data_IF_606234789850
#
_entry.id   IF_606234789850
#
_cell.length_a   1.000
_cell.length_b   1.000
_cell.length_c   1.000
_cell.angle_alpha   90.00
_cell.angle_beta   90.00
_cell.angle_gamma   90.00
#
_symmetry.space_group_name_H-M   'P 1'
#
loop_
_entity.id
_entity.type
_entity.pdbx_description
1 polymer ?
#
# COMPACT_ATOMS: atom_id res chain seq x y z
N UNK A 1 -39.22 -16.26 55.08
CA UNK A 1 -39.41 -14.97 54.22
C UNK A 1 -38.08 -14.37 54.07
N UNK A 2 -37.49 -14.51 53.41
CA UNK A 2 -36.25 -14.76 52.77
C UNK A 2 -35.95 -13.47 52.04
N UNK A 3 -34.78 -12.76 52.67
CA UNK A 3 -34.92 -11.41 52.31
C UNK A 3 -33.30 -11.89 51.18
N UNK A 4 -33.85 -11.46 49.88
CA UNK A 4 -32.13 -11.76 49.00
C UNK A 4 -31.73 -10.71 49.12
N UNK A 5 -29.84 -10.73 49.82
CA UNK A 5 -29.42 -9.99 49.55
C UNK A 5 -28.24 -9.69 48.15
N UNK A 6 -28.21 -8.70 47.37
CA UNK A 6 -27.79 -8.26 46.22
C UNK A 6 -26.43 -8.43 46.34
N UNK A 7 -25.85 -9.90 46.03
CA UNK A 7 -24.06 -9.92 46.06
C UNK A 7 -23.42 -8.34 45.61
N UNK A 8 -24.03 -7.50 44.89
CA UNK A 8 -23.06 -6.57 44.21
C UNK A 8 -23.29 -4.95 44.30
N UNK A 9 -23.40 -4.90 46.06
CA UNK A 9 -22.45 -3.73 46.39
C UNK A 9 -21.56 -3.11 47.32
N UNK A 10 -20.34 -2.95 45.87
CA UNK A 10 -19.80 -2.43 46.63
C UNK A 10 -19.18 -1.15 47.37
N UNK A 11 -19.59 -1.13 48.66
CA UNK A 11 -19.64 0.13 49.43
C UNK A 11 -18.10 0.27 49.39
N UNK A 12 -17.93 1.38 48.36
CA UNK A 12 -16.63 2.69 48.26
C UNK A 12 -16.36 2.96 49.69
N UNK A 13 -15.16 2.70 50.22
CA UNK A 13 -14.37 2.95 51.14
C UNK A 13 -14.26 4.52 51.11
N UNK A 14 -14.47 5.22 52.31
CA UNK A 14 -14.50 6.49 51.71
C UNK A 14 -12.63 6.90 52.68
N UNK A 15 -11.94 7.32 51.52
CA UNK A 15 -10.47 7.37 51.86
C UNK A 15 -10.09 8.52 52.58
N UNK A 16 -10.87 9.88 52.51
CA UNK A 16 -10.87 10.90 52.28
C UNK A 16 -10.06 11.45 53.61
N UNK A 17 -10.20 10.60 54.93
CA UNK A 17 -9.47 10.98 55.52
C UNK A 17 -7.81 10.39 55.82
N UNK A 18 -7.56 9.27 55.29
CA UNK A 18 -6.23 8.86 54.91
C UNK A 18 -5.98 9.60 54.36
N UNK A 19 -5.99 9.82 53.15
CA UNK A 19 -5.42 11.18 52.49
C UNK A 19 -5.08 12.86 52.93
N UNK A 20 -5.78 12.77 53.78
CA UNK A 20 -5.81 14.07 54.33
C UNK A 20 -4.99 13.87 55.32
N UNK A 21 -4.68 12.57 55.98
CA UNK A 21 -3.47 12.48 56.99
C UNK A 21 -2.21 12.10 56.54
N UNK A 22 -2.43 11.75 55.21
CA UNK A 22 -1.02 11.07 54.19
C UNK A 22 -0.56 12.79 53.00
N UNK A 23 -1.21 13.50 52.94
CA UNK A 23 -0.79 14.81 52.92
C UNK A 23 -0.26 15.73 54.12
N UNK A 24 -0.86 15.62 55.00
CA UNK A 24 -0.59 16.00 56.05
C UNK A 24 0.64 16.03 56.45
N UNK A 25 1.51 14.68 56.03
CA UNK A 25 2.82 14.32 56.53
C UNK A 25 3.69 14.72 55.29
N UNK A 26 3.37 16.09 54.18
CA UNK A 26 4.28 16.44 53.86
C UNK A 26 4.27 15.57 52.66
N UNK A 27 4.22 14.82 51.99
CA UNK A 27 3.73 13.64 50.75
C UNK A 27 3.26 14.54 49.14
N UNK A 28 3.73 14.35 48.88
CA UNK A 28 3.39 15.17 47.38
C UNK A 28 3.88 13.89 46.00
N UNK A 29 2.86 13.80 45.21
CA UNK A 29 2.66 13.17 44.35
C UNK A 29 3.02 14.16 43.26
N UNK A 30 4.62 13.39 43.12
CA UNK A 30 5.42 14.35 42.00
C UNK A 30 5.73 13.85 40.61
N UNK A 31 5.06 12.36 40.44
CA UNK A 31 4.83 11.81 38.92
C UNK A 31 3.93 10.32 39.05
N UNK A 32 3.10 10.72 38.34
CA UNK A 32 2.41 9.35 38.32
C UNK A 32 2.65 8.51 37.01
N UNK A 33 3.60 7.18 37.44
CA UNK A 33 4.43 6.35 36.84
C UNK A 33 2.89 5.76 35.93
N UNK A 34 3.01 5.88 34.05
CA UNK A 34 2.32 5.40 33.30
C UNK A 34 3.07 4.27 32.93
N UNK A 35 2.35 3.32 33.89
CA UNK A 35 2.80 1.43 33.53
C UNK A 35 2.62 1.22 31.93
N UNK A 36 1.41 2.07 31.09
CA UNK A 36 1.39 1.60 29.72
C UNK A 36 2.68 1.89 28.99
N UNK A 37 2.97 3.06 29.04
CA UNK A 37 4.71 3.06 28.30
C UNK A 37 5.63 2.44 28.59
N UNK A 38 5.98 1.81 29.79
CA UNK A 38 6.74 0.57 30.36
C UNK A 38 6.17 -0.57 29.96
N UNK A 39 5.03 -0.54 29.77
CA UNK A 39 4.58 -2.16 28.98
C UNK A 39 4.67 -2.05 27.77
N UNK A 40 4.79 -0.78 27.00
CA UNK A 40 5.48 -0.76 25.47
C UNK A 40 6.29 -0.96 25.22
N UNK A 41 7.44 -0.48 25.89
CA UNK A 41 8.68 -1.09 25.91
C UNK A 41 9.29 -2.18 26.23
N UNK A 42 8.55 -3.20 27.40
CA UNK A 42 9.19 -4.17 27.84
C UNK A 42 8.23 -5.41 26.98
N UNK A 43 7.56 -4.97 26.34
CA UNK A 43 6.80 -6.17 25.21
C UNK A 43 8.15 -6.68 24.52
N UNK A 44 8.52 -8.16 24.41
CA UNK A 44 9.29 -8.60 23.75
C UNK A 44 9.25 -8.25 22.55
N UNK A 45 9.73 -7.60 21.49
CA UNK A 45 9.03 -7.24 19.91
C UNK A 45 9.33 -9.10 19.16
N UNK A 46 8.51 -9.32 19.07
CA UNK A 46 7.76 -10.93 18.86
C UNK A 46 8.52 -10.60 16.86
N UNK A 47 8.86 -9.63 16.77
CA UNK A 47 9.27 -9.24 15.33
C UNK A 47 11.43 -9.69 15.20
N UNK A 48 11.41 -11.28 15.76
CA UNK A 48 11.93 -11.56 15.17
C UNK A 48 11.86 -12.03 13.89
N UNK A 49 12.09 -11.29 12.89
CA UNK A 49 11.72 -11.36 11.59
C UNK A 49 12.32 -12.81 10.84
N UNK A 50 11.43 -13.90 11.43
CA UNK A 50 11.63 -14.46 10.63
C UNK A 50 11.27 -14.49 9.28
N UNK A 51 12.54 -14.28 8.34
CA UNK A 51 12.62 -13.78 7.01
C UNK A 51 11.95 -15.47 6.47
N UNK A 52 10.79 -15.15 6.38
CA UNK A 52 10.13 -16.50 5.61
C UNK A 52 10.32 -16.65 4.07
N UNK A 53 11.37 -17.73 3.54
CA UNK A 53 11.47 -17.66 2.70
C UNK A 53 10.69 -17.58 1.24
N UNK A 54 9.63 -17.43 1.49
CA UNK A 54 8.45 -16.75 0.65
C UNK A 54 8.84 -15.25 0.59
N UNK A 55 9.13 -14.44 1.55
CA UNK A 55 9.28 -13.19 1.21
C UNK A 55 10.20 -13.36 0.73
N UNK A 56 11.52 -13.89 0.36
CA UNK A 56 12.39 -13.65 -0.39
C UNK A 56 12.26 -14.00 -1.88
N UNK A 57 11.28 -15.27 -2.13
CA UNK A 57 11.05 -15.19 -3.36
C UNK A 57 10.24 -14.74 -3.57
N UNK A 58 8.77 -14.11 -3.05
CA UNK A 58 8.33 -12.45 -3.65
C UNK A 58 9.11 -11.43 -3.83
N UNK A 59 10.00 -11.13 -3.44
CA UNK A 59 10.83 -9.95 -3.57
C UNK A 59 11.51 -10.23 -5.01
N UNK A 60 12.17 -11.70 -5.01
CA UNK A 60 13.22 -12.15 -6.50
C UNK A 60 12.17 -11.99 -7.36
N UNK A 61 10.83 -12.53 -7.30
CA UNK A 61 9.88 -12.67 -8.88
C UNK A 61 9.80 -10.33 -8.87
N UNK A 62 9.30 -10.07 -7.95
CA UNK A 62 9.52 -8.75 -8.08
C UNK A 62 10.09 -8.02 -8.73
N UNK A 63 11.66 -8.44 -8.68
CA UNK A 63 12.59 -8.00 -9.21
C UNK A 63 12.93 -8.23 -10.79
N UNK A 64 12.59 -9.19 -11.15
CA UNK A 64 12.53 -10.35 -12.19
C UNK A 64 11.18 -9.41 -13.12
N UNK A 65 9.93 -9.14 -12.62
CA UNK A 65 9.20 -8.57 -13.54
C UNK A 65 9.08 -7.23 -13.62
N UNK A 66 10.18 -6.50 -12.94
CA UNK A 66 10.44 -4.86 -13.09
C UNK A 66 11.81 -5.03 -13.87
N UNK A 67 12.48 -6.12 -13.86
CA UNK A 67 13.26 -6.11 -15.29
C UNK A 67 12.87 -6.47 -16.62
N UNK A 68 11.47 -7.26 -16.43
CA UNK A 68 10.88 -7.81 -17.97
C UNK A 68 10.00 -6.41 -17.97
N UNK A 69 10.06 -5.40 -17.70
CA UNK A 69 8.87 -4.63 -18.03
C UNK A 69 9.72 -3.62 -19.09
N UNK A 70 8.90 -2.75 -20.02
CA UNK A 70 9.43 -1.74 -20.97
C UNK A 70 9.96 -0.61 -20.37
N UNK A 71 10.81 0.33 -20.99
CA UNK A 71 11.68 1.06 -20.40
C UNK A 71 10.74 2.14 -20.71
N UNK A 72 10.78 2.84 -19.77
CA UNK A 72 10.61 3.71 -19.58
C UNK A 72 10.11 5.18 -21.02
N UNK A 73 11.55 5.12 -21.38
CA UNK A 73 11.93 5.75 -22.94
C UNK A 73 10.80 5.16 -23.80
N UNK A 74 10.69 3.96 -23.86
CA UNK A 74 9.57 3.13 -24.66
C UNK A 74 8.48 3.69 -24.26
N UNK A 75 7.39 4.12 -23.32
CA UNK A 75 6.25 4.05 -23.10
C UNK A 75 6.22 5.69 -23.69
N UNK A 76 6.72 6.42 -23.09
CA UNK A 76 7.34 8.01 -23.82
C UNK A 76 6.98 8.14 -25.23
N UNK A 77 7.86 6.97 -25.68
CA UNK A 77 8.29 7.04 -27.11
C UNK A 77 6.29 6.52 -27.52
N UNK A 78 5.84 6.02 -27.43
CA UNK A 78 4.75 5.51 -27.54
C UNK A 78 3.90 6.65 -27.14
N UNK A 79 3.70 7.35 -26.56
CA UNK A 79 2.72 8.56 -25.88
C UNK A 79 2.95 9.58 -26.70
N UNK A 80 4.57 10.06 -26.97
CA UNK A 80 4.58 10.98 -28.41
C UNK A 80 3.61 10.01 -29.29
N UNK A 81 3.68 9.38 -29.94
CA UNK A 81 3.82 8.83 -30.99
C UNK A 81 2.09 8.88 -31.30
N UNK A 82 1.12 8.58 -29.89
CA UNK A 82 0.32 8.64 -30.32
C UNK A 82 -0.28 10.18 -30.00
N UNK A 83 0.30 10.96 -29.56
CA UNK A 83 0.05 12.45 -29.30
C UNK A 83 0.16 13.26 -31.04
N UNK A 84 1.14 12.54 -31.49
CA UNK A 84 1.26 13.63 -32.63
C UNK A 84 0.22 13.07 -34.02
N UNK A 85 -0.55 12.41 -33.84
CA UNK A 85 -1.71 12.29 -35.24
C UNK A 85 -3.19 11.79 -34.18
N UNK A 86 -4.07 12.36 -33.85
CA UNK A 86 -5.63 11.95 -34.00
C UNK A 86 -5.81 11.19 -34.93
N UNK A 87 -6.73 9.88 -33.46
CA UNK A 87 -6.72 8.51 -34.25
C UNK A 87 -5.67 7.49 -34.68
N UNK A 88 -4.79 7.57 -34.23
CA UNK A 88 -3.58 6.86 -33.53
C UNK A 88 -3.61 5.77 -33.03
N UNK A 89 -4.16 6.02 -32.07
CA UNK A 89 -4.97 5.08 -30.70
C UNK A 89 -5.73 4.59 -31.06
N UNK A 90 -6.82 4.53 -31.89
CA UNK A 90 -8.34 3.96 -32.37
C UNK A 90 -7.19 3.22 -33.36
N UNK A 91 -6.62 3.43 -34.54
CA UNK A 91 -6.02 2.26 -35.42
C UNK A 91 -5.21 1.02 -35.04
N UNK A 92 -4.12 1.68 -33.80
CA UNK A 92 -3.54 0.77 -33.18
C UNK A 92 -4.38 -0.04 -32.01
N UNK A 93 -5.40 -0.02 -31.44
CA UNK A 93 -6.48 -1.01 -30.99
C UNK A 93 -6.79 -1.77 -31.55
N UNK A 94 -7.50 -1.38 -33.01
CA UNK A 94 -7.99 -2.03 -33.59
C UNK A 94 -6.93 -3.31 -34.48
N UNK A 95 -5.83 -2.63 -34.57
CA UNK A 95 -4.66 -3.89 -35.12
C UNK A 95 -4.50 -5.11 -34.02
N UNK A 96 -3.99 -4.04 -32.80
CA UNK A 96 -3.85 -5.36 -31.41
C UNK A 96 -5.33 -5.86 -31.12
N UNK A 97 -6.49 -5.49 -31.70
CA UNK A 97 -7.50 -6.27 -30.67
C UNK A 97 -7.84 -6.13 -29.69
N UNK A 98 -7.11 -5.08 -29.08
CA UNK A 98 -7.30 -4.95 -27.32
C UNK A 98 -8.03 -3.75 -26.78
N UNK A 99 -8.64 -3.44 -25.81
CA UNK A 99 -9.35 -2.04 -25.24
C UNK A 99 -8.59 -0.97 -25.45
N UNK A 100 -9.64 0.21 -25.52
CA UNK A 100 -9.12 1.51 -25.85
C UNK A 100 -8.08 2.06 -24.74
N UNK A 101 -8.95 1.72 -23.21
CA UNK A 101 -8.15 1.76 -21.87
C UNK A 101 -6.84 1.17 -21.82
N UNK A 102 -6.17 -0.34 -22.18
CA UNK A 102 -5.37 -0.79 -22.26
C UNK A 102 -4.40 0.01 -22.63
N UNK A 103 -4.11 0.59 -23.59
CA UNK A 103 -3.29 2.01 -24.56
C UNK A 103 -2.92 2.71 -23.84
N UNK A 104 -4.61 3.34 -23.06
CA UNK A 104 -4.38 4.65 -22.25
C UNK A 104 -3.61 4.31 -20.65
N UNK A 105 -3.70 3.30 -20.15
CA UNK A 105 -3.04 2.90 -18.90
C UNK A 105 -1.58 2.50 -19.04
N UNK A 106 -0.57 2.38 -20.15
CA UNK A 106 0.25 2.01 -20.26
C UNK A 106 1.02 3.58 -20.80
N UNK A 107 0.02 4.50 -21.32
CA UNK A 107 0.57 5.22 -21.62
C UNK A 107 0.97 6.56 -20.34
N UNK A 108 -0.35 6.18 -19.60
CA UNK A 108 -0.12 7.02 -17.98
C UNK A 108 0.95 5.87 -16.93
N UNK A 109 1.70 5.24 -17.83
CA UNK A 109 2.57 4.16 -17.22
C UNK A 109 1.40 3.50 -15.34
N UNK A 110 0.33 3.58 -15.78
CA UNK A 110 -0.51 2.97 -14.06
C UNK A 110 -0.44 1.13 -14.84
N UNK A 111 -0.28 0.86 -15.62
CA UNK A 111 -0.34 -0.36 -16.30
C UNK A 111 1.17 -0.62 -16.60
N UNK A 112 2.16 -1.78 -16.05
CA UNK A 112 2.95 -2.33 -16.59
C UNK A 112 2.71 -3.57 -17.89
N UNK A 113 4.06 -2.43 -18.86
CA UNK A 113 3.99 -3.27 -20.20
C UNK A 113 5.07 -4.16 -20.22
N UNK A 114 5.18 -5.49 -20.32
CA UNK A 114 6.47 -6.11 -20.77
C UNK A 114 7.24 -6.15 -21.93
N UNK A 115 8.38 -5.97 -21.89
CA UNK A 115 9.04 -5.96 -23.37
C UNK A 115 8.43 -6.52 -24.44
N UNK A 116 8.31 -8.38 -24.11
CA UNK A 116 7.53 -8.51 -25.57
C UNK A 116 6.39 -8.10 -25.85
N UNK A 117 5.40 -7.77 -24.61
CA UNK A 117 4.25 -6.91 -25.09
C UNK A 117 4.17 -5.62 -25.90
N UNK A 118 5.51 -4.58 -25.83
CA UNK A 118 5.98 -3.30 -26.46
C UNK A 118 6.63 -3.95 -27.73
N UNK A 119 7.11 -4.52 -28.29
CA UNK A 119 7.42 -5.21 -29.21
C UNK A 119 5.67 -5.67 -30.32
N UNK A 120 5.19 -5.89 -29.53
CA UNK A 120 3.93 -6.19 -30.49
C UNK A 120 3.29 -5.01 -30.70
N UNK A 121 3.26 -4.13 -29.35
CA UNK A 121 2.86 -2.97 -30.07
C UNK A 121 3.49 -1.98 -30.99
N UNK A 122 4.67 -1.78 -30.92
CA UNK A 122 5.83 -1.63 -31.90
C UNK A 122 5.38 -1.53 -33.41
N UNK A 123 5.73 -3.41 -33.35
CA UNK A 123 5.02 -3.42 -35.11
C UNK A 123 3.74 -3.43 -35.23
N UNK A 124 3.10 -3.32 -33.99
CA UNK A 124 1.58 -2.57 -34.71
C UNK A 124 1.84 -0.82 -34.93
N UNK A 125 2.53 -0.46 -34.32
CA UNK A 125 2.59 1.60 -34.90
C UNK A 125 2.88 1.19 -35.81
N UNK A 126 4.37 0.23 -36.23
CA UNK A 126 4.54 0.59 -37.96
C UNK A 126 3.89 0.36 -38.66
N UNK A 127 2.31 -0.86 -38.86
CA UNK A 127 1.58 -0.89 -39.67
C UNK A 127 0.83 -0.07 -39.54
N UNK A 128 0.35 0.59 -39.07
CA UNK A 128 -0.40 1.87 -38.77
C UNK A 128 0.03 3.10 -39.04
N UNK A 129 1.53 3.30 -39.57
CA UNK A 129 2.27 4.36 -40.00
C UNK A 129 2.45 3.86 -41.42
N UNK A 130 2.70 2.41 -41.73
CA UNK A 130 2.28 2.46 -43.16
C UNK A 130 0.92 2.75 -44.03
N UNK A 131 -0.16 2.17 -43.17
CA UNK A 131 -1.80 2.52 -43.49
C UNK A 131 -1.63 4.81 -43.48
N UNK A 132 -0.78 5.07 -42.52
CA UNK A 132 -1.17 6.04 -42.90
C UNK A 132 -0.29 6.86 -44.21
N UNK A 133 0.85 6.22 -44.54
CA UNK A 133 1.52 6.60 -45.39
C UNK A 133 0.55 6.40 -46.96
N UNK A 134 0.57 5.55 -46.94
CA UNK A 134 -0.93 4.98 -48.44
C UNK A 134 -2.05 5.54 -48.73
N UNK A 135 -3.02 6.45 -47.54
CA UNK A 135 -3.76 7.35 -47.69
C UNK A 135 -3.80 8.72 -47.55
#
# INVERSE_FOLDING_TARGET
MNKSINPNMHIKQNLNTEIEAWLAQGNVITKIQNTYEQRLKARPSHIVKFVSPEKNQKELKKIERAANQAAEAQIQMLSQWLDAHKGRAKALVQILGCAHSYISQIKSATRPCTKARFEEIYQAMKIVEAREKYH
#
